data_IF_835393060381
#
_entry.id   IF_835393060381
#
_cell.length_a   1.000
_cell.length_b   1.000
_cell.length_c   1.000
_cell.angle_alpha   90.00
_cell.angle_beta   90.00
_cell.angle_gamma   90.00
#
_symmetry.space_group_name_H-M   'P 1'
#
loop_
_entity.id
_entity.type
_entity.pdbx_description
1 polymer ?
#
# COMPACT_ATOMS: atom_id res chain seq x y z
N UNK A 1 21.61 -9.46 8.00
CA UNK A 1 20.68 -10.40 8.16
C UNK A 1 19.88 -9.76 9.58
N UNK A 2 18.58 -9.73 8.92
CA UNK A 2 17.26 -9.08 9.82
C UNK A 2 16.04 -8.61 8.73
N UNK A 3 15.68 -9.21 8.01
CA UNK A 3 14.00 -8.95 7.86
C UNK A 3 13.00 -10.23 8.25
N UNK A 4 12.46 -9.88 9.77
CA UNK A 4 11.80 -10.91 10.21
C UNK A 4 10.56 -11.20 10.16
N UNK A 5 10.62 -12.43 8.85
CA UNK A 5 8.92 -12.97 7.96
C UNK A 5 7.79 -12.65 9.14
N UNK A 6 8.31 -12.57 10.55
CA UNK A 6 7.24 -13.01 11.41
C UNK A 6 6.87 -11.39 11.79
N UNK A 7 7.09 -10.41 10.90
CA UNK A 7 6.43 -8.82 11.04
C UNK A 7 5.86 -9.01 9.81
N UNK A 8 5.73 -9.40 8.80
CA UNK A 8 4.64 -9.23 8.08
C UNK A 8 3.21 -9.43 8.16
N UNK A 9 3.15 -10.48 8.63
CA UNK A 9 1.56 -11.21 8.94
C UNK A 9 1.32 -9.87 10.35
N UNK A 10 1.84 -9.25 11.22
CA UNK A 10 1.33 -8.49 11.86
C UNK A 10 1.09 -7.20 11.86
N UNK A 11 1.59 -7.12 10.39
CA UNK A 11 1.05 -5.55 10.21
C UNK A 11 0.06 -5.00 9.50
N UNK A 12 -0.82 -4.07 9.86
CA UNK A 12 -2.28 -3.54 9.52
C UNK A 12 -2.12 -2.96 7.62
N UNK A 13 -3.24 -3.35 6.88
CA UNK A 13 -2.63 -3.31 5.56
C UNK A 13 -2.43 -1.70 5.70
N UNK A 14 -3.16 -0.38 6.14
CA UNK A 14 -2.43 0.79 6.29
C UNK A 14 -1.20 0.88 5.95
N UNK A 15 -0.71 0.06 7.39
CA UNK A 15 1.04 0.57 7.58
C UNK A 15 2.10 -0.64 6.71
N UNK A 16 1.40 -1.40 6.18
CA UNK A 16 2.05 -2.31 4.99
C UNK A 16 1.71 -1.47 3.27
N UNK A 17 0.58 -0.68 3.53
CA UNK A 17 0.78 0.37 2.12
C UNK A 17 1.26 1.70 2.18
N UNK A 18 1.40 1.96 3.45
CA UNK A 18 2.25 3.14 3.83
C UNK A 18 3.76 2.92 3.93
N UNK A 19 4.15 1.59 4.41
CA UNK A 19 5.59 1.38 4.35
C UNK A 19 6.20 1.18 2.83
N UNK A 20 5.12 0.78 1.41
CA UNK A 20 5.42 0.08 0.05
C UNK A 20 5.41 1.82 -0.41
N UNK A 21 5.18 2.71 -0.40
CA UNK A 21 4.91 3.78 -0.62
C UNK A 21 6.40 4.26 -0.11
N UNK A 22 6.80 4.65 0.50
CA UNK A 22 8.01 5.10 1.35
C UNK A 22 9.04 4.20 0.80
N UNK A 23 9.33 2.81 0.96
CA UNK A 23 10.22 2.28 0.50
C UNK A 23 10.45 2.30 -0.90
N UNK A 24 9.67 3.04 -1.82
CA UNK A 24 9.61 3.37 -3.25
C UNK A 24 9.72 4.37 -3.65
N UNK A 25 10.08 5.56 -2.26
CA UNK A 25 10.27 6.96 -2.40
C UNK A 25 9.07 7.94 -3.64
N UNK A 26 7.60 7.60 -3.32
CA UNK A 26 6.86 8.14 -4.23
C UNK A 26 6.10 8.90 -3.45
N UNK A 27 5.38 9.90 -4.15
CA UNK A 27 4.09 10.64 -3.27
C UNK A 27 3.29 10.22 -3.06
N UNK A 28 2.20 10.61 -2.27
CA UNK A 28 0.67 9.94 -2.23
C UNK A 28 0.15 10.25 -3.97
N UNK A 29 0.33 11.32 -4.57
CA UNK A 29 0.22 10.67 -5.95
C UNK A 29 0.62 10.27 -6.97
N UNK A 30 2.08 10.54 -6.59
CA UNK A 30 2.57 9.31 -7.24
C UNK A 30 2.40 7.95 -6.90
N UNK A 31 2.08 7.59 -5.89
CA UNK A 31 1.68 5.70 -6.12
C UNK A 31 0.25 5.93 -6.06
N UNK A 32 -0.87 6.55 -6.31
CA UNK A 32 -2.20 6.74 -6.88
C UNK A 32 -2.15 6.50 -8.17
N UNK A 33 -1.47 7.10 -8.90
CA UNK A 33 -0.82 7.00 -10.20
C UNK A 33 0.02 5.82 -10.60
N UNK A 34 0.86 5.54 -9.51
CA UNK A 34 1.31 3.78 -9.92
C UNK A 34 0.53 2.68 -10.02
N UNK A 35 -0.63 2.54 -8.96
CA UNK A 35 -1.30 1.73 -8.68
C UNK A 35 -2.59 2.30 -9.59
N UNK A 36 -2.91 2.98 -10.34
CA UNK A 36 -4.12 3.57 -11.19
C UNK A 36 -5.64 3.72 -10.14
N UNK A 37 -5.25 4.40 -9.23
CA UNK A 37 -6.69 4.46 -8.19
C UNK A 37 -6.56 5.83 -7.89
N UNK A 38 -7.70 6.27 -7.64
CA UNK A 38 -7.80 8.28 -6.76
C UNK A 38 -7.10 8.26 -5.76
N UNK A 39 -6.36 9.66 -5.76
CA UNK A 39 -5.32 10.12 -4.81
C UNK A 39 -6.19 9.93 -3.05
N UNK A 40 -7.40 10.31 -3.12
CA UNK A 40 -8.23 10.00 -1.97
C UNK A 40 -8.27 8.55 -1.13
N UNK A 41 -8.58 8.06 -2.21
CA UNK A 41 -7.88 6.32 -2.03
C UNK A 41 -7.02 5.71 -1.36
N UNK A 42 -5.85 6.72 -1.84
CA UNK A 42 -4.62 6.43 -1.00
C UNK A 42 -4.55 7.38 0.18
N UNK A 43 -4.64 8.19 0.48
CA UNK A 43 -5.31 8.70 1.80
C UNK A 43 -6.09 8.01 2.66
N UNK A 44 -7.22 7.72 2.24
CA UNK A 44 -8.12 7.21 3.53
C UNK A 44 -7.43 5.86 3.73
N UNK A 45 -6.72 4.78 2.59
CA UNK A 45 -6.17 3.50 2.81
C UNK A 45 -5.12 3.64 3.99
N UNK A 46 -4.17 4.91 3.65
CA UNK A 46 -2.80 5.41 4.95
C UNK A 46 -3.66 5.67 6.19
N UNK A 47 -4.75 6.57 6.29
CA UNK A 47 -5.31 6.82 7.47
C UNK A 47 -5.89 5.91 8.11
N UNK A 48 -6.32 4.29 7.35
CA UNK A 48 -7.13 3.51 7.74
C UNK A 48 -8.56 3.95 7.90
N UNK A 49 -9.16 4.77 7.01
CA UNK A 49 -10.11 5.13 6.87
C UNK A 49 -11.40 4.28 5.71
N UNK A 50 -10.60 3.21 4.94
CA UNK A 50 -11.36 2.55 4.19
C UNK A 50 -10.53 1.40 4.28
N UNK A 51 -10.95 0.32 3.69
CA UNK A 51 -10.29 -0.91 3.04
C UNK A 51 -10.69 -0.76 1.42
N UNK A 52 -9.66 -1.74 1.16
CA UNK A 52 -9.70 -1.70 -0.11
C UNK A 52 -10.74 -3.30 -0.53
N UNK A 53 -10.64 -3.27 -2.07
CA UNK A 53 -11.49 -4.15 -2.10
C UNK A 53 -10.57 -5.00 -2.72
N UNK A 54 -11.17 -6.44 -3.45
CA UNK A 54 -9.74 -7.40 -3.74
C UNK A 54 -9.68 -6.88 -5.13
N UNK A 55 -10.47 -6.27 -6.23
CA UNK A 55 -9.76 -5.58 -7.25
C UNK A 55 -8.48 -4.56 -6.80
N UNK A 56 -8.91 -3.68 -6.30
CA UNK A 56 -7.95 -2.91 -5.46
C UNK A 56 -6.49 -3.57 -4.97
N UNK A 57 -6.79 -4.63 -4.24
CA UNK A 57 -5.90 -5.40 -3.74
C UNK A 57 -5.13 -6.12 -5.00
N UNK A 58 -5.77 -6.54 -5.87
CA UNK A 58 -4.67 -7.04 -7.14
C UNK A 58 -3.87 -5.87 -7.86
N UNK A 59 -4.33 -4.99 -8.08
CA UNK A 59 -4.11 -3.52 -8.83
C UNK A 59 -3.08 -3.23 -7.88
N UNK A 60 -2.55 -3.35 -6.73
CA UNK A 60 -1.57 -2.78 -5.40
C UNK A 60 -0.64 -3.62 -5.89
N UNK A 61 -0.96 -4.99 -5.66
CA UNK A 61 0.20 -6.60 -5.89
C UNK A 61 0.60 -6.40 -7.42
N UNK A 62 0.20 -6.12 -8.36
CA UNK A 62 0.21 -5.99 -9.31
C UNK A 62 1.55 -5.13 -9.79
N UNK A 63 1.33 -3.66 -9.13
CA UNK A 63 1.89 -2.43 -9.02
C UNK A 63 3.33 -3.06 -8.70
N UNK A 64 3.21 -3.39 -7.69
CA UNK A 64 4.28 -3.30 -6.79
C UNK A 64 4.82 -5.19 -7.16
N UNK A 65 4.50 -5.89 -7.80
CA UNK A 65 4.97 -7.42 -7.57
C UNK A 65 5.20 -7.97 -6.21
N UNK A 66 4.46 -8.02 -5.47
CA UNK A 66 3.90 -8.45 -3.90
C UNK A 66 2.47 -9.30 -4.09
#
# INVERSE_FOLDING_TARGET
MNTPFLSYFAMSFPARFLQLRKDHNLTQQQMADKVGIHITQVKRYEAGQAQPSVEQLKKIATAFNV
#
